data_IF_547054105644
#
_entry.id   IF_547054105644
#
_cell.length_a   1.000
_cell.length_b   1.000
_cell.length_c   1.000
_cell.angle_alpha   90.00
_cell.angle_beta   90.00
_cell.angle_gamma   90.00
#
_symmetry.space_group_name_H-M   'P 1'
#
loop_
_entity.id
_entity.type
_entity.pdbx_description
1 polymer ?
#
# COMPACT_ATOMS: atom_id res chain seq x y z
N UNK A 1 13.40 -46.02 29.34
CA UNK A 1 12.77 -45.07 29.68
C UNK A 1 13.86 -44.13 29.09
N UNK A 2 12.87 -42.69 28.42
CA UNK A 2 12.49 -41.72 28.69
C UNK A 2 13.40 -40.46 28.94
N UNK A 3 13.76 -39.63 28.32
CA UNK A 3 14.09 -38.28 28.43
C UNK A 3 14.57 -37.54 26.99
N UNK A 4 14.06 -36.73 26.26
CA UNK A 4 13.09 -35.50 26.41
C UNK A 4 14.14 -34.07 26.80
N UNK A 5 14.39 -32.84 25.96
CA UNK A 5 14.99 -31.61 25.95
C UNK A 5 16.32 -32.22 25.78
N UNK A 6 16.85 -31.29 24.64
CA UNK A 6 16.57 -29.67 24.48
C UNK A 6 16.31 -29.21 23.42
N UNK A 7 15.65 -27.90 23.42
CA UNK A 7 15.55 -27.47 21.70
C UNK A 7 16.92 -26.15 22.10
N UNK A 8 16.27 -25.22 20.85
CA UNK A 8 17.03 -23.81 20.60
C UNK A 8 18.82 -23.85 20.04
N UNK A 9 19.27 -23.72 19.12
CA UNK A 9 20.02 -22.87 18.95
C UNK A 9 20.24 -22.02 17.27
N UNK A 10 19.29 -21.16 17.80
CA UNK A 10 19.24 -19.70 16.38
C UNK A 10 19.91 -18.59 17.21
N UNK A 11 21.52 -18.77 16.86
CA UNK A 11 22.10 -16.91 17.14
C UNK A 11 23.28 -17.18 16.23
N UNK A 12 23.78 -16.86 14.64
CA UNK A 12 25.39 -17.08 14.61
C UNK A 12 24.51 -15.65 13.10
N UNK A 13 25.54 -14.50 13.79
CA UNK A 13 25.54 -13.80 12.43
C UNK A 13 25.60 -12.44 12.89
N UNK A 14 26.00 -11.86 13.79
CA UNK A 14 26.04 -10.12 14.12
C UNK A 14 27.65 -10.27 14.08
N UNK A 15 28.03 -9.46 12.84
CA UNK A 15 29.64 -9.44 13.17
C UNK A 15 30.35 -7.97 13.68
N UNK A 16 31.06 -8.56 14.53
CA UNK A 16 31.28 -6.97 15.32
C UNK A 16 32.71 -6.31 14.48
N UNK A 17 31.97 -5.22 14.48
CA UNK A 17 32.99 -3.58 14.15
C UNK A 17 33.42 -3.31 15.66
N UNK A 18 34.57 -3.48 15.55
CA UNK A 18 35.21 -2.91 16.66
C UNK A 18 35.92 -1.34 16.27
N UNK A 19 35.73 -0.48 17.02
CA UNK A 19 36.39 1.15 17.03
C UNK A 19 36.15 2.27 18.04
N UNK A 20 35.15 2.59 18.76
CA UNK A 20 35.72 3.72 19.49
C UNK A 20 35.45 3.75 20.69
N UNK A 21 36.54 4.45 21.60
CA UNK A 21 36.53 4.53 22.92
C UNK A 21 35.87 5.32 23.53
N UNK A 22 34.74 5.01 24.14
CA UNK A 22 33.78 6.13 24.97
C UNK A 22 34.64 6.87 26.24
N UNK A 23 34.46 8.31 26.35
CA UNK A 23 34.85 9.29 27.75
C UNK A 23 34.57 9.10 28.58
N UNK A 24 34.87 9.05 29.69
CA UNK A 24 34.09 9.37 31.19
C UNK A 24 33.71 10.32 31.43
N UNK A 25 32.41 10.65 31.97
CA UNK A 25 31.82 11.29 32.78
C UNK A 25 30.93 10.98 33.67
N UNK A 26 31.19 10.31 34.88
CA UNK A 26 31.34 10.92 36.17
C UNK A 26 29.75 11.21 36.77
N UNK A 27 29.42 10.08 37.85
CA UNK A 27 27.75 9.96 38.17
C UNK A 27 27.43 11.02 39.27
N UNK A 28 26.86 11.72 39.67
CA UNK A 28 26.40 12.38 40.83
C UNK A 28 25.17 11.36 41.79
N UNK A 29 25.59 11.10 43.01
CA UNK A 29 24.90 10.17 44.09
C UNK A 29 23.37 10.07 43.99
N UNK A 30 22.95 9.13 44.47
CA UNK A 30 21.62 9.20 45.19
C UNK A 30 21.59 10.16 46.62
N UNK A 31 20.40 10.89 46.53
CA UNK A 31 19.98 11.56 47.78
C UNK A 31 18.54 10.96 48.15
N UNK A 32 17.99 10.56 49.17
CA UNK A 32 16.62 10.15 49.30
C UNK A 32 15.21 11.28 49.57
N UNK A 33 14.12 11.22 48.95
CA UNK A 33 13.01 11.29 49.75
C UNK A 33 12.55 12.56 50.39
N UNK A 34 11.58 13.01 49.69
CA UNK A 34 10.58 13.82 49.77
C UNK A 34 9.13 13.22 49.08
N UNK A 35 8.11 13.24 49.72
CA UNK A 35 6.79 12.72 49.28
C UNK A 35 6.06 13.96 48.32
N UNK A 36 5.70 14.13 47.58
CA UNK A 36 4.50 14.54 47.20
C UNK A 36 3.30 13.80 46.32
N UNK A 37 2.14 13.77 46.69
CA UNK A 37 1.26 13.51 45.80
C UNK A 37 1.05 13.55 44.57
N UNK A 38 1.28 13.47 43.25
CA UNK A 38 0.65 13.72 42.33
C UNK A 38 -0.37 12.56 41.27
N UNK A 39 -1.60 12.71 41.96
CA UNK A 39 -2.06 11.77 40.58
C UNK A 39 -2.06 11.77 38.63
N UNK A 40 -1.71 11.09 38.67
CA UNK A 40 -1.19 10.80 37.08
C UNK A 40 -2.02 10.21 36.42
N UNK A 41 -3.17 10.35 35.57
CA UNK A 41 -4.19 9.80 35.36
C UNK A 41 -3.51 9.29 33.71
N UNK A 42 -3.36 7.49 33.95
CA UNK A 42 -3.36 7.22 33.01
C UNK A 42 -4.27 7.28 31.44
N UNK A 43 -4.17 8.71 30.57
CA UNK A 43 -5.39 8.36 29.60
C UNK A 43 -4.66 7.40 28.85
N UNK A 44 -4.87 6.14 28.16
CA UNK A 44 -4.59 5.34 27.53
C UNK A 44 -6.12 6.08 26.43
N UNK A 45 -5.72 6.43 25.33
CA UNK A 45 -6.07 6.79 24.30
C UNK A 45 -6.38 5.70 23.34
N UNK A 46 -7.94 4.93 23.78
CA UNK A 46 -8.86 4.35 23.27
C UNK A 46 -9.57 5.33 22.09
N UNK A 47 -9.00 4.44 20.70
CA UNK A 47 -9.21 5.66 19.51
C UNK A 47 -10.97 5.09 19.52
N UNK A 48 -11.77 5.78 19.54
CA UNK A 48 -12.90 5.44 19.28
C UNK A 48 -13.36 5.47 17.66
N UNK A 49 -14.16 4.42 17.40
CA UNK A 49 -14.39 4.02 15.96
C UNK A 49 -15.61 4.97 15.82
N UNK A 50 -16.40 5.54 16.26
CA UNK A 50 -17.59 6.45 16.04
C UNK A 50 -16.67 7.71 15.20
N UNK A 51 -15.41 8.16 15.48
CA UNK A 51 -15.25 9.44 14.73
C UNK A 51 -14.94 9.21 13.15
N UNK A 52 -14.89 7.93 12.50
CA UNK A 52 -14.31 7.38 11.34
C UNK A 52 -15.52 8.09 10.19
N UNK A 53 -16.70 8.58 11.00
CA UNK A 53 -18.20 8.34 10.10
C UNK A 53 -18.55 10.15 9.85
N UNK A 54 -16.98 10.94 10.88
CA UNK A 54 -17.88 12.45 10.69
C UNK A 54 -16.82 12.84 9.78
N UNK A 55 -15.44 12.84 9.23
CA UNK A 55 -14.52 13.12 8.66
C UNK A 55 -15.09 12.77 6.95
N UNK A 56 -15.49 11.64 6.78
CA UNK A 56 -16.40 11.43 5.20
C UNK A 56 -17.32 12.56 5.17
N UNK A 57 -18.50 12.78 5.70
CA UNK A 57 -19.56 13.54 5.61
C UNK A 57 -19.09 15.31 5.78
N UNK A 58 -18.12 15.74 5.42
CA UNK A 58 -17.36 17.10 5.14
C UNK A 58 -16.99 17.13 3.84
N UNK A 59 -16.54 15.81 3.22
CA UNK A 59 -15.95 16.14 1.96
C UNK A 59 -16.57 15.98 0.53
N UNK A 60 -17.65 15.59 0.73
CA UNK A 60 -18.69 15.56 -0.46
C UNK A 60 -19.56 16.54 -0.90
N UNK A 61 -19.67 17.69 0.04
CA UNK A 61 -20.46 19.25 0.06
C UNK A 61 -20.22 20.38 -0.63
N UNK A 62 -19.16 20.05 -1.29
CA UNK A 62 -18.60 21.14 -2.16
C UNK A 62 -18.63 21.02 -3.45
N UNK A 63 -19.16 19.72 -4.41
CA UNK A 63 -19.22 19.48 -5.87
C UNK A 63 -20.85 20.06 -6.50
N UNK A 64 -21.59 20.72 -5.70
CA UNK A 64 -22.92 20.82 -6.39
C UNK A 64 -23.45 22.36 -6.15
N UNK A 65 -22.97 23.43 -6.92
CA UNK A 65 -24.16 24.21 -6.97
C UNK A 65 -23.34 25.21 -8.04
N UNK A 66 -22.64 24.86 -9.51
CA UNK A 66 -22.73 25.89 -10.31
C UNK A 66 -23.09 25.51 -11.78
N UNK A 67 -24.19 25.45 -11.96
CA UNK A 67 -25.19 25.95 -13.34
C UNK A 67 -26.81 26.13 -13.35
N UNK A 68 -26.91 26.91 -12.57
CA UNK A 68 -28.03 27.25 -13.25
C UNK A 68 -28.63 29.07 -14.11
N UNK A 69 -27.80 28.97 -15.02
CA UNK A 69 -28.38 29.99 -16.70
C UNK A 69 -29.29 29.55 -17.15
N UNK A 70 -30.24 30.18 -16.91
CA UNK A 70 -31.42 30.46 -17.70
C UNK A 70 -32.07 29.66 -18.50
N UNK A 71 -33.13 30.50 -18.96
CA UNK A 71 -33.97 30.36 -20.51
C UNK A 71 -34.41 28.97 -21.04
N UNK A 72 -35.39 28.69 -21.04
CA UNK A 72 -36.09 28.07 -22.07
C UNK A 72 -37.69 28.17 -21.51
N UNK A 73 -38.30 28.73 -22.90
CA UNK A 73 -39.90 28.91 -23.05
C UNK A 73 -40.33 29.09 -24.19
N UNK A 74 -41.23 28.45 -24.69
CA UNK A 74 -41.68 28.93 -26.12
C UNK A 74 -41.12 29.19 -27.30
N UNK A 75 -42.03 28.71 -28.57
CA UNK A 75 -42.81 27.81 -28.93
C UNK A 75 -42.93 27.16 -30.57
N UNK A 76 -43.98 26.22 -31.01
CA UNK A 76 -44.21 25.91 -32.30
C UNK A 76 -43.68 26.22 -33.18
N UNK A 77 -43.50 26.11 -34.34
CA UNK A 77 -43.90 26.02 -35.97
C UNK A 77 -43.47 25.01 -36.56
N UNK A 78 -44.32 24.06 -37.36
CA UNK A 78 -44.78 23.69 -38.59
C UNK A 78 -43.68 23.33 -39.71
N UNK A 79 -43.07 22.41 -40.10
CA UNK A 79 -43.05 21.84 -41.76
C UNK A 79 -42.09 20.51 -42.08
N UNK A 80 -43.18 19.15 -42.65
CA UNK A 80 -42.15 18.75 -43.14
C UNK A 80 -42.25 18.77 -44.89
N UNK A 81 -41.48 18.08 -46.11
CA UNK A 81 -41.03 17.06 -45.92
C UNK A 81 -39.74 17.39 -47.03
N UNK A 82 -39.33 16.14 -46.95
CA UNK A 82 -39.00 15.69 -48.24
C UNK A 82 -38.13 14.23 -48.28
N UNK A 83 -38.79 13.04 -48.18
CA UNK A 83 -38.84 11.88 -49.75
C UNK A 83 -36.85 11.81 -50.19
N UNK A 84 -36.35 10.47 -49.90
CA UNK A 84 -36.41 10.08 -51.60
C UNK A 84 -36.48 8.65 -51.09
N UNK A 85 -36.43 7.37 -52.05
CA UNK A 85 -37.04 6.23 -51.75
C UNK A 85 -37.18 5.44 -53.27
N UNK A 86 -35.87 4.72 -53.20
CA UNK A 86 -36.12 3.42 -54.12
C UNK A 86 -35.27 1.84 -53.62
N UNK A 87 -36.33 1.02 -53.26
CA UNK A 87 -37.04 0.21 -53.66
C UNK A 87 -36.45 -0.64 -54.37
N UNK A 88 -36.89 -2.30 -54.11
CA UNK A 88 -37.00 -3.58 -55.00
C UNK A 88 -35.59 -4.28 -54.81
N UNK A 89 -35.53 -5.55 -54.66
CA UNK A 89 -36.87 -6.72 -54.75
C UNK A 89 -36.54 -8.14 -53.47
N UNK A 90 -37.47 -8.85 -53.36
CA UNK A 90 -37.07 -9.79 -52.41
C UNK A 90 -36.67 -11.43 -53.40
N UNK A 91 -36.26 -12.64 -53.34
CA UNK A 91 -35.97 -13.54 -51.77
C UNK A 91 -34.91 -14.14 -52.01
N UNK A 92 -35.04 -15.60 -52.18
CA UNK A 92 -36.12 -16.30 -52.48
C UNK A 92 -35.21 -17.72 -51.44
N UNK A 93 -35.64 -18.86 -52.48
CA UNK A 93 -35.42 -20.23 -51.65
C UNK A 93 -34.58 -21.02 -51.64
N UNK A 94 -34.55 -21.93 -50.65
CA UNK A 94 -34.05 -23.11 -50.00
C UNK A 94 -32.86 -24.38 -50.79
N UNK A 95 -32.92 -25.43 -49.67
CA UNK A 95 -32.09 -26.76 -49.68
C UNK A 95 -30.29 -26.75 -49.91
N UNK A 96 -29.68 -28.06 -49.26
CA UNK A 96 -28.62 -27.88 -48.84
C UNK A 96 -27.61 -28.88 -49.73
N UNK A 97 -26.42 -28.59 -49.77
CA UNK A 97 -25.84 -29.62 -50.30
C UNK A 97 -24.88 -29.56 -48.91
N UNK A 98 -23.92 -30.71 -49.04
CA UNK A 98 -23.34 -31.16 -48.28
C UNK A 98 -21.61 -30.99 -48.80
N UNK A 99 -20.84 -30.29 -48.47
CA UNK A 99 -18.99 -30.20 -49.02
C UNK A 99 -18.47 -30.21 -48.00
N UNK A 100 -17.71 -31.31 -47.47
CA UNK A 100 -16.72 -31.10 -46.71
C UNK A 100 -15.27 -30.94 -47.54
N UNK A 101 -14.97 -30.17 -47.32
CA UNK A 101 -13.18 -29.67 -47.39
C UNK A 101 -12.98 -28.85 -46.27
N UNK A 102 -11.63 -29.52 -45.89
CA UNK A 102 -10.75 -28.65 -44.82
C UNK A 102 -9.97 -27.61 -45.49
N UNK A 103 -9.86 -26.76 -44.26
CA UNK A 103 -8.80 -25.82 -44.10
C UNK A 103 -8.98 -24.60 -43.65
N UNK A 104 -8.13 -24.38 -42.87
CA UNK A 104 -7.49 -23.40 -42.14
C UNK A 104 -9.06 -22.12 -41.55
N UNK A 105 -9.48 -22.21 -40.27
CA UNK A 105 -9.83 -21.11 -39.78
C UNK A 105 -9.42 -21.15 -38.63
N UNK A 106 -8.15 -21.02 -37.93
CA UNK A 106 -8.08 -20.52 -36.83
C UNK A 106 -8.88 -19.64 -35.71
N UNK A 107 -9.52 -19.77 -35.08
CA UNK A 107 -10.37 -18.79 -34.62
C UNK A 107 -10.79 -18.94 -33.03
N UNK A 108 -9.14 -17.43 -33.02
CA UNK A 108 -8.95 -16.88 -31.84
C UNK A 108 -9.53 -16.06 -31.09
N UNK A 109 -10.82 -16.90 -30.79
CA UNK A 109 -11.77 -16.84 -29.97
C UNK A 109 -11.48 -16.73 -28.52
N UNK A 110 -9.97 -16.41 -28.02
CA UNK A 110 -9.23 -16.41 -26.79
C UNK A 110 -10.20 -15.77 -25.57
N UNK A 111 -11.43 -15.98 -25.43
CA UNK A 111 -12.28 -15.09 -24.46
C UNK A 111 -12.55 -16.13 -22.85
N UNK A 112 -11.24 -16.73 -22.45
CA UNK A 112 -10.92 -17.43 -21.00
C UNK A 112 -10.66 -16.07 -20.42
N UNK A 113 -12.16 -15.91 -19.76
CA UNK A 113 -11.49 -14.95 -17.90
C UNK A 113 -10.78 -15.68 -17.68
N UNK A 114 -9.90 -14.15 -17.18
CA UNK A 114 -8.60 -14.71 -16.05
C UNK A 114 -9.42 -15.57 -14.33
N UNK A 115 -9.14 -16.80 -14.50
CA UNK A 115 -9.24 -17.47 -13.07
C UNK A 115 -8.34 -17.04 -12.45
N UNK A 116 -9.04 -15.63 -11.49
CA UNK A 116 -8.97 -15.69 -10.17
C UNK A 116 -8.80 -16.48 -9.16
N UNK A 117 -8.05 -17.64 -9.09
CA UNK A 117 -7.88 -18.80 -7.74
C UNK A 117 -7.23 -17.88 -6.59
N UNK A 118 -7.99 -17.68 -5.87
CA UNK A 118 -7.48 -16.52 -4.54
C UNK A 118 -7.06 -18.52 -3.95
N UNK A 119 -5.88 -18.43 -4.20
CA UNK A 119 -5.18 -19.66 -2.80
C UNK A 119 -4.64 -19.17 -1.88
N UNK A 120 -4.81 -20.08 -0.76
CA UNK A 120 -4.22 -19.46 0.44
C UNK A 120 -2.83 -20.68 0.28
N UNK A 121 -1.20 -19.55 0.82
CA UNK A 121 -0.30 -20.65 1.36
C UNK A 121 -0.65 -20.44 3.06
N UNK A 122 -0.77 -22.11 3.24
CA UNK A 122 -1.18 -22.49 4.33
C UNK A 122 0.10 -22.39 5.13
N UNK A 123 1.52 -21.98 4.96
CA UNK A 123 2.47 -21.31 6.39
C UNK A 123 2.40 -20.00 6.26
N UNK A 124 2.04 -19.30 5.44
CA UNK A 124 1.76 -17.79 5.52
C UNK A 124 0.49 -17.32 5.66
N UNK A 125 -0.56 -18.19 5.79
CA UNK A 125 -2.15 -17.49 5.10
C UNK A 125 -2.44 -16.65 4.25
N UNK A 126 -1.06 -16.28 3.79
CA UNK A 126 -1.41 -15.17 2.55
C UNK A 126 -2.69 -15.97 1.71
N UNK A 127 -3.60 -14.81 0.64
CA UNK A 127 -4.16 -15.11 -0.37
C UNK A 127 -3.17 -14.61 -1.39
N UNK A 128 -3.18 -14.78 -2.52
CA UNK A 128 -2.67 -14.71 -4.03
C UNK A 128 -3.46 -14.95 -4.80
N UNK A 129 -3.58 -13.66 -5.83
CA UNK A 129 -3.70 -13.80 -7.23
C UNK A 129 -2.76 -14.16 -8.16
N UNK A 130 -2.74 -15.09 -9.28
CA UNK A 130 -2.17 -15.05 -10.43
C UNK A 130 -2.38 -14.85 -11.55
N UNK A 131 -1.59 -14.66 -12.43
CA UNK A 131 -1.16 -14.02 -13.93
C UNK A 131 -0.22 -15.23 -14.58
N UNK A 132 -0.77 -16.12 -14.96
CA UNK A 132 -0.32 -17.34 -16.13
C UNK A 132 0.30 -16.87 -17.17
N UNK A 133 0.00 -15.13 -17.91
CA UNK A 133 0.79 -14.78 -19.27
C UNK A 133 2.35 -14.66 -18.68
N UNK A 134 1.78 -13.95 -17.18
CA UNK A 134 3.31 -12.63 -16.87
C UNK A 134 4.26 -13.77 -15.66
N UNK A 135 3.74 -15.02 -15.24
CA UNK A 135 4.50 -15.52 -14.66
C UNK A 135 4.48 -15.22 -12.89
N UNK A 136 3.51 -14.40 -12.41
CA UNK A 136 3.65 -13.33 -11.34
C UNK A 136 2.50 -13.45 -10.67
N UNK A 137 2.55 -13.39 -9.10
CA UNK A 137 1.64 -13.24 -8.14
C UNK A 137 1.31 -12.14 -7.66
N UNK A 138 0.34 -11.65 -6.95
CA UNK A 138 -0.01 -10.41 -6.14
C UNK A 138 -0.80 -10.73 -5.22
N UNK A 139 -0.10 -10.52 -3.63
CA UNK A 139 -0.78 -10.72 -2.47
C UNK A 139 -2.28 -10.02 -2.34
N UNK A 140 -3.71 -11.00 -2.19
CA UNK A 140 -4.77 -10.11 -2.76
C UNK A 140 -5.62 -10.10 -0.96
N UNK A 141 -4.89 -10.63 0.06
CA UNK A 141 -5.38 -11.04 1.76
C UNK A 141 -4.02 -11.53 2.39
N UNK A 142 -4.75 -11.73 3.85
CA UNK A 142 -4.11 -12.68 4.41
C UNK A 142 -5.57 -12.85 5.30
N UNK A 143 -5.32 -14.57 5.49
CA UNK A 143 -6.45 -15.17 6.01
C UNK A 143 -6.31 -15.41 7.91
N UNK A 144 -6.68 -16.31 8.56
CA UNK A 144 -6.55 -16.22 9.78
C UNK A 144 -4.83 -16.63 10.67
N UNK A 145 -3.83 -15.69 10.30
CA UNK A 145 -2.35 -15.58 10.36
C UNK A 145 -2.58 -15.11 12.10
N UNK A 146 -2.14 -16.34 12.45
CA UNK A 146 -1.53 -16.18 14.43
C UNK A 146 -0.58 -15.97 14.64
N UNK A 147 0.30 -15.36 13.47
CA UNK A 147 1.74 -14.67 14.21
C UNK A 147 2.04 -13.25 13.61
N UNK A 148 2.79 -13.27 14.34
CA UNK A 148 3.12 -11.17 15.04
C UNK A 148 3.51 -11.15 13.90
N UNK A 149 4.91 -11.64 13.41
CA UNK A 149 5.64 -11.60 12.30
C UNK A 149 5.39 -12.07 11.03
N UNK A 150 5.63 -11.57 9.91
CA UNK A 150 5.28 -12.12 8.51
C UNK A 150 6.70 -11.42 7.57
N UNK A 151 6.89 -12.72 6.80
CA UNK A 151 8.09 -12.13 5.85
C UNK A 151 7.25 -12.79 4.47
N UNK A 152 7.30 -11.89 3.97
CA UNK A 152 6.54 -12.11 2.45
C UNK A 152 7.01 -12.94 1.54
N UNK A 153 6.58 -14.05 1.03
CA UNK A 153 7.47 -15.15 0.51
C UNK A 153 8.08 -14.45 -1.15
N UNK A 154 9.38 -14.46 -1.64
CA UNK A 154 9.59 -14.40 -3.11
C UNK A 154 9.13 -14.44 -4.17
N UNK A 155 8.71 -15.70 -3.78
CA UNK A 155 7.91 -16.91 -4.90
C UNK A 155 6.90 -17.77 -4.44
N UNK A 156 5.41 -18.07 -4.98
CA UNK A 156 4.74 -19.07 -4.88
C UNK A 156 4.09 -20.03 -5.69
N UNK A 157 3.89 -20.86 -5.06
CA UNK A 157 3.73 -21.98 -6.34
C UNK A 157 1.52 -22.41 -6.40
N UNK A 158 1.20 -22.17 -7.84
CA UNK A 158 -0.58 -21.77 -7.87
C UNK A 158 -0.92 -23.63 -7.26
N UNK A 159 -0.20 -24.04 -8.20
CA UNK A 159 -0.92 -25.46 -7.36
C UNK A 159 0.60 -26.34 -8.42
N UNK A 160 0.86 -27.74 -8.91
CA UNK A 160 1.56 -28.61 -9.40
C UNK A 160 2.57 -27.43 -11.24
N UNK A 161 2.42 -26.26 -10.15
CA UNK A 161 2.87 -25.08 -11.28
C UNK A 161 4.64 -24.61 -11.01
N UNK A 162 5.27 -24.30 -11.77
CA UNK A 162 6.71 -23.42 -11.39
C UNK A 162 6.05 -22.25 -10.33
N UNK A 163 7.71 -21.93 -10.45
CA UNK A 163 7.40 -21.08 -9.57
C UNK A 163 7.20 -19.86 -9.79
N UNK A 164 5.77 -18.74 -9.35
CA UNK A 164 5.63 -17.53 -9.82
C UNK A 164 6.38 -16.47 -9.05
N UNK A 165 6.84 -15.18 -9.33
CA UNK A 165 7.53 -14.18 -8.62
C UNK A 165 5.74 -13.75 -8.02
N UNK A 166 6.72 -12.98 -6.64
CA UNK A 166 5.35 -12.48 -5.80
C UNK A 166 6.40 -10.54 -6.14
N UNK A 167 4.87 -10.12 -6.91
CA UNK A 167 5.16 -8.33 -7.33
C UNK A 167 4.55 -7.53 -6.97
N UNK A 168 3.70 -7.88 -5.94
CA UNK A 168 2.82 -7.21 -5.39
C UNK A 168 1.48 -6.99 -4.26
N UNK A 169 1.61 -5.90 -3.74
CA UNK A 169 0.52 -6.32 -2.06
C UNK A 169 -0.57 -5.56 -2.81
N UNK A 170 -1.73 -6.57 -2.65
CA UNK A 170 -2.93 -5.96 -3.36
C UNK A 170 -3.53 -4.76 -2.60
N UNK A 171 -4.96 -4.36 -3.17
CA UNK A 171 -5.36 -3.09 -2.47
C UNK A 171 -6.11 -3.97 -1.31
N UNK A 172 -6.47 -2.92 -0.04
CA UNK A 172 -6.34 -3.88 1.14
C UNK A 172 -6.01 -5.26 1.81
N UNK A 173 -5.28 -5.66 1.11
CA UNK A 173 -4.69 -7.28 1.48
C UNK A 173 -4.26 -7.59 3.11
N UNK A 174 -3.55 -6.56 3.88
CA UNK A 174 -3.62 -6.62 5.02
C UNK A 174 -4.38 -5.43 5.78
N UNK A 175 -5.49 -5.09 5.33
CA UNK A 175 -6.64 -3.97 5.64
C UNK A 175 -7.07 -4.66 7.02
N UNK A 176 -7.17 -3.62 8.35
CA UNK A 176 -7.57 -3.78 9.02
C UNK A 176 -6.61 -5.02 10.33
N UNK A 177 -5.68 -5.70 10.13
CA UNK A 177 -4.95 -6.20 10.92
C UNK A 177 -4.84 -6.16 11.72
N UNK A 178 -5.02 -6.85 12.95
CA UNK A 178 -5.06 -5.90 14.49
C UNK A 178 -4.12 -7.06 14.93
N UNK A 179 -3.13 -7.89 14.26
CA UNK A 179 -2.09 -8.72 14.50
C UNK A 179 -1.05 -9.05 14.29
N UNK A 180 -0.82 -8.41 12.76
CA UNK A 180 0.40 -8.22 12.37
C UNK A 180 1.32 -6.56 13.11
N UNK A 181 2.63 -7.09 13.74
CA UNK A 181 3.37 -6.16 14.42
C UNK A 181 4.58 -5.96 13.91
N UNK A 182 5.30 -6.75 13.17
CA UNK A 182 6.27 -6.63 11.92
C UNK A 182 6.02 -6.99 10.07
N UNK A 183 6.16 -6.77 9.65
CA UNK A 183 6.24 -7.02 7.91
C UNK A 183 7.69 -7.50 7.25
N UNK A 184 8.38 -7.71 7.03
CA UNK A 184 9.48 -8.10 5.56
C UNK A 184 9.03 -8.18 3.94
N UNK A 185 9.54 -7.31 3.64
CA UNK A 185 8.45 -6.99 2.25
C UNK A 185 10.13 -7.51 1.36
N UNK A 186 10.06 -8.36 0.32
CA UNK A 186 11.29 -9.24 -0.32
C UNK A 186 11.45 -8.08 -1.58
N UNK A 187 12.42 -7.79 -2.09
CA UNK A 187 13.07 -7.00 -3.19
C UNK A 187 12.60 -6.85 -4.36
N UNK A 188 11.51 -8.05 -4.58
CA UNK A 188 11.05 -7.96 -5.98
C UNK A 188 9.70 -7.50 -5.98
N UNK A 189 9.04 -6.84 -4.64
CA UNK A 189 7.74 -6.14 -4.70
C UNK A 189 7.98 -4.82 -5.29
N UNK A 190 6.93 -4.59 -6.64
CA UNK A 190 7.10 -3.77 -7.54
C UNK A 190 5.98 -2.41 -6.90
N UNK A 191 4.59 -2.57 -6.31
CA UNK A 191 4.04 -1.55 -5.71
C UNK A 191 3.40 -2.32 -4.46
N UNK A 192 3.01 -1.51 -3.48
CA UNK A 192 1.92 -1.74 -1.90
C UNK A 192 0.93 -0.75 -2.63
N UNK A 193 -0.17 -1.27 -3.30
CA UNK A 193 -1.31 -0.53 -3.58
C UNK A 193 -1.99 -0.03 -2.48
N UNK A 194 -3.32 0.70 -2.84
CA UNK A 194 -4.18 1.72 -2.03
C UNK A 194 -4.75 0.54 -1.23
N UNK A 195 -4.55 1.32 0.19
CA UNK A 195 -5.16 0.70 1.68
C UNK A 195 -4.31 -0.62 2.13
N UNK A 196 -3.50 -1.05 1.29
CA UNK A 196 -2.64 -2.41 1.82
C UNK A 196 -2.26 -2.79 3.55
N UNK A 197 -1.90 -1.70 4.29
CA UNK A 197 -1.53 -2.27 5.36
C UNK A 197 -2.82 -1.41 6.16
N UNK A 198 -4.03 -0.66 5.34
CA UNK A 198 -4.78 0.34 5.98
C UNK A 198 -5.27 -0.08 8.07
N UNK A 199 -4.92 0.80 8.89
CA UNK A 199 -5.35 0.65 10.17
C UNK A 199 -4.92 -1.17 10.65
N UNK A 200 -3.89 -1.06 10.50
CA UNK A 200 -2.85 -2.10 11.21
C UNK A 200 -2.25 -1.66 12.02
N UNK A 201 -2.67 -1.64 13.37
CA UNK A 201 -3.08 -0.61 14.43
C UNK A 201 -1.44 -1.02 15.62
N UNK A 202 -1.09 -2.77 15.58
CA UNK A 202 -0.07 -3.33 16.22
C UNK A 202 0.94 -2.82 14.94
N UNK A 203 1.11 -2.70 13.55
CA UNK A 203 2.18 -3.01 13.09
C UNK A 203 3.66 -1.73 13.16
N UNK A 204 4.65 -2.37 13.78
CA UNK A 204 5.71 -1.65 14.12
C UNK A 204 7.20 -1.27 13.83
N UNK A 205 7.31 -2.46 12.45
CA UNK A 205 8.40 -2.16 11.74
C UNK A 205 7.75 -3.01 10.51
N UNK A 206 8.47 -2.20 9.38
CA UNK A 206 8.21 -2.47 8.05
C UNK A 206 9.14 -2.99 7.08
N UNK A 207 10.09 -3.65 7.07
CA UNK A 207 11.03 -3.53 6.71
C UNK A 207 11.22 -3.89 4.69
N UNK A 208 11.88 -3.19 4.26
CA UNK A 208 11.93 -3.58 2.95
C UNK A 208 13.34 -4.51 2.42
N UNK A 209 13.61 -5.04 1.67
CA UNK A 209 14.88 -5.99 1.12
C UNK A 209 15.86 -4.66 0.80
N UNK A 210 17.14 -4.65 0.78
CA UNK A 210 18.36 -4.29 -0.01
C UNK A 210 18.13 -4.63 -1.46
N UNK A 211 18.18 -3.25 -2.26
CA UNK A 211 18.18 -3.46 -3.87
C UNK A 211 16.38 -3.70 -4.31
N UNK A 212 15.40 -3.54 -3.27
CA UNK A 212 13.90 -3.43 -3.64
C UNK A 212 13.72 -2.89 -5.47
N UNK A 213 12.88 -3.10 -5.29
CA UNK A 213 12.24 -2.67 -7.40
C UNK A 213 11.29 -2.23 -6.87
N UNK A 214 11.01 -2.09 -5.46
CA UNK A 214 9.52 -1.05 -5.63
C UNK A 214 8.99 0.14 -5.82
N UNK A 215 8.27 0.48 -6.90
CA UNK A 215 7.88 1.59 -7.96
C UNK A 215 7.12 2.77 -6.62
N UNK A 216 5.89 2.48 -6.06
CA UNK A 216 4.92 3.02 -5.57
C UNK A 216 4.62 2.43 -4.32
N UNK A 217 4.14 3.42 -3.48
CA UNK A 217 3.30 3.34 -2.28
C UNK A 217 2.00 3.36 -2.35
N UNK A 218 1.32 3.21 -2.47
CA UNK A 218 -0.50 3.68 -2.24
C UNK A 218 -1.09 4.26 -1.91
N UNK A 219 -2.84 5.25 -2.03
CA UNK A 219 -3.01 5.71 -1.53
C UNK A 219 -3.82 5.33 0.25
N UNK A 220 -3.49 5.78 1.29
CA UNK A 220 -3.50 5.41 2.41
C UNK A 220 -2.67 4.16 2.49
N UNK A 221 -2.03 3.58 2.21
CA UNK A 221 -1.36 2.17 2.11
C UNK A 221 -0.92 2.01 3.46
N UNK A 222 -0.20 2.85 4.48
CA UNK A 222 -0.23 2.44 5.74
C UNK A 222 -0.86 3.26 6.98
N UNK A 223 -2.27 4.08 6.24
CA UNK A 223 -2.69 4.81 7.18
C UNK A 223 -3.33 4.32 8.32
N UNK A 224 -3.33 5.29 9.67
CA UNK A 224 -3.34 4.79 10.93
C UNK A 224 -2.65 3.46 11.21
N UNK A 225 -1.85 3.11 10.95
CA UNK A 225 0.08 2.36 11.40
C UNK A 225 0.32 3.24 12.33
N UNK A 226 -0.21 3.28 13.73
CA UNK A 226 -0.37 4.64 14.96
C UNK A 226 1.37 3.49 15.68
N UNK A 227 2.13 2.11 15.49
CA UNK A 227 2.87 1.68 16.27
C UNK A 227 4.23 1.75 14.91
N UNK A 228 3.76 2.50 13.57
CA UNK A 228 5.27 2.06 13.05
C UNK A 228 6.15 3.22 13.56
N UNK A 229 7.58 2.65 13.88
CA UNK A 229 8.09 3.57 14.46
C UNK A 229 9.33 4.21 13.31
N UNK A 230 9.67 3.26 12.26
CA UNK A 230 10.42 3.85 11.02
C UNK A 230 9.88 2.92 9.71
N UNK A 231 10.63 4.28 9.06
CA UNK A 231 10.25 3.82 7.19
C UNK A 231 11.74 3.61 6.83
N UNK A 232 12.34 3.04 5.95
CA UNK A 232 13.42 3.24 4.67
C UNK A 232 12.71 3.06 3.53
N UNK A 233 12.65 3.73 2.91
CA UNK A 233 12.21 4.15 1.40
C UNK A 233 13.64 3.94 0.37
N UNK A 234 13.32 2.73 -0.50
CA UNK A 234 13.82 2.40 -1.16
C UNK A 234 14.25 3.10 -2.60
N UNK A 235 15.85 3.43 -3.16
CA UNK A 235 16.07 4.35 -4.02
C UNK A 235 15.27 4.26 -5.14
N UNK A 236 14.55 3.00 -5.77
CA UNK A 236 13.83 2.61 -6.81
C UNK A 236 12.07 3.42 -6.71
N UNK A 237 11.80 3.95 -5.54
CA UNK A 237 10.44 4.38 -5.45
C UNK A 237 10.42 5.87 -5.87
N UNK A 238 9.29 5.68 -6.81
CA UNK A 238 9.07 6.81 -7.99
C UNK A 238 7.62 7.90 -7.13
N UNK A 239 7.20 7.21 -6.46
CA UNK A 239 6.33 7.57 -5.61
C UNK A 239 5.20 7.16 -4.51
N UNK A 240 5.08 8.29 -3.69
CA UNK A 240 4.08 8.04 -2.09
C UNK A 240 2.72 8.39 -2.23
N UNK A 241 1.55 7.91 -1.87
CA UNK A 241 0.25 8.10 -2.38
C UNK A 241 -0.41 8.73 -1.60
N UNK A 242 -1.53 9.72 -1.92
CA UNK A 242 -2.21 10.65 -1.11
C UNK A 242 -2.25 9.49 0.31
N UNK A 243 -1.94 10.36 1.56
CA UNK A 243 -2.40 9.76 3.17
C UNK A 243 -1.56 8.48 3.29
N UNK A 244 -0.59 8.15 2.64
CA UNK A 244 0.15 7.19 2.57
C UNK A 244 0.54 6.43 3.79
N UNK A 245 0.90 7.77 4.48
CA UNK A 245 1.40 7.18 6.07
C UNK A 245 0.60 8.15 6.64
N UNK A 246 -0.68 8.25 6.46
CA UNK A 246 -1.56 9.18 7.86
C UNK A 246 -1.72 9.40 9.10
N UNK A 247 -1.39 9.76 9.67
CA UNK A 247 -1.51 8.98 11.37
C UNK A 247 -0.93 7.92 11.92
N UNK A 248 -0.01 7.82 11.05
CA UNK A 248 1.18 7.02 11.91
C UNK A 248 1.96 7.74 12.78
N UNK A 249 0.95 8.18 14.34
CA UNK A 249 1.75 8.71 15.32
C UNK A 249 3.04 8.22 15.92
N UNK A 250 3.51 6.72 15.88
CA UNK A 250 4.61 6.26 16.50
C UNK A 250 5.51 7.08 14.82
N UNK A 251 5.58 6.97 13.99
CA UNK A 251 6.21 7.45 12.81
C UNK A 251 7.37 8.69 12.88
N UNK A 252 8.64 8.34 13.81
CA UNK A 252 9.72 9.13 13.99
C UNK A 252 10.69 9.54 13.08
N UNK A 253 10.76 8.47 12.23
CA UNK A 253 12.00 8.71 11.16
C UNK A 253 11.58 8.41 10.03
N UNK A 254 11.67 8.48 8.81
CA UNK A 254 11.23 8.47 7.08
C UNK A 254 13.05 8.76 6.61
N UNK A 255 13.70 7.36 6.52
CA UNK A 255 14.84 7.57 5.79
C UNK A 255 14.36 7.31 3.95
N UNK A 256 15.45 8.00 3.22
CA UNK A 256 15.51 7.48 1.82
C UNK A 256 17.06 7.30 1.09
N UNK A 257 16.51 6.26 0.56
CA UNK A 257 18.09 5.83 -0.25
C UNK A 257 18.92 6.57 -1.26
N UNK A 258 19.84 6.75 -0.69
CA UNK A 258 21.03 7.57 -1.80
C UNK A 258 20.75 7.10 -3.54
N UNK A 259 20.69 8.50 -3.68
CA UNK A 259 20.12 7.72 -5.82
C UNK A 259 18.87 8.06 -5.72
N UNK A 260 17.64 8.03 -4.68
CA UNK A 260 16.25 8.13 -4.51
C UNK A 260 15.79 8.93 -5.65
N UNK A 261 15.02 7.88 -6.46
CA UNK A 261 14.24 8.66 -7.88
C UNK A 261 12.61 9.29 -7.25
N UNK A 262 12.58 9.28 -6.23
CA UNK A 262 11.20 9.76 -5.51
C UNK A 262 11.01 11.21 -6.49
N UNK A 263 9.61 11.19 -7.23
CA UNK A 263 9.68 12.15 -7.97
C UNK A 263 7.95 13.13 -7.30
N UNK A 264 7.02 12.05 -6.41
CA UNK A 264 5.91 12.56 -5.75
C UNK A 264 5.63 11.86 -4.69
N UNK A 265 5.04 13.11 -3.53
CA UNK A 265 4.87 12.73 -2.55
C UNK A 265 3.08 13.31 -2.37
N UNK A 266 2.33 12.53 -2.06
CA UNK A 266 1.36 12.78 -1.90
C UNK A 266 0.35 13.49 -0.80
N UNK A 267 -1.10 14.28 -1.30
CA UNK A 267 -1.74 15.31 -0.16
C UNK A 267 -1.55 14.53 1.23
N UNK A 268 -1.41 15.05 1.97
CA UNK A 268 -1.20 14.48 3.36
C UNK A 268 -0.59 13.54 3.60
N UNK A 269 0.19 13.00 2.76
CA UNK A 269 1.24 11.77 2.81
C UNK A 269 2.07 11.44 4.40
N UNK A 270 2.34 12.44 5.25
CA UNK A 270 2.92 11.96 6.56
C UNK A 270 2.16 12.99 7.67
N UNK A 271 0.86 13.39 7.39
CA UNK A 271 0.22 14.32 7.97
C UNK A 271 -0.28 13.53 9.53
N UNK A 272 -0.42 14.08 10.65
CA UNK A 272 -0.37 13.48 12.03
C UNK A 272 1.07 12.17 12.26
N UNK A 273 1.96 12.34 11.79
CA UNK A 273 3.55 11.61 12.21
C UNK A 273 3.83 12.14 13.06
N UNK A 274 4.57 11.67 13.74
CA UNK A 274 5.61 11.64 15.16
C UNK A 274 6.94 12.56 14.56
N UNK A 275 7.27 12.60 13.65
CA UNK A 275 8.29 13.45 12.84
C UNK A 275 8.61 14.58 13.33
N UNK A 276 10.25 14.59 13.91
CA UNK A 276 10.78 14.84 14.64
C UNK A 276 11.86 15.87 13.25
N UNK A 277 12.74 15.25 12.18
CA UNK A 277 12.98 15.86 11.12
C UNK A 277 13.14 14.97 9.67
N UNK A 278 12.77 15.42 8.96
CA UNK A 278 12.94 15.12 7.53
C UNK A 278 13.80 15.43 6.32
N UNK A 279 14.57 14.85 5.49
CA UNK A 279 15.42 15.04 4.54
C UNK A 279 14.51 15.16 3.32
N UNK A 280 14.25 15.53 2.37
CA UNK A 280 13.30 14.71 1.31
C UNK A 280 14.75 14.76 0.44
N UNK A 281 14.49 13.80 -0.55
CA UNK A 281 14.93 13.98 -1.95
C UNK A 281 15.01 15.03 -2.92
N UNK A 282 16.23 15.19 -3.36
CA UNK A 282 16.15 16.36 -4.66
C UNK A 282 15.39 16.34 -5.62
N UNK A 283 14.95 14.70 -5.72
CA UNK A 283 14.33 14.38 -6.87
C UNK A 283 12.91 14.63 -6.95
N UNK A 284 11.95 14.63 -5.78
CA UNK A 284 11.11 15.30 -5.61
C UNK A 284 10.49 16.93 -6.27
N UNK A 285 9.61 16.25 -6.79
CA UNK A 285 8.96 18.03 -8.02
C UNK A 285 7.66 17.50 -7.46
N UNK A 286 7.04 17.41 -6.96
CA UNK A 286 5.70 17.25 -6.43
C UNK A 286 5.46 17.17 -4.74
N UNK A 287 5.25 18.14 -3.98
CA UNK A 287 4.81 17.94 -2.86
C UNK A 287 3.70 18.27 -2.63
N UNK A 288 2.44 17.23 -2.12
CA UNK A 288 0.80 17.71 -2.13
C UNK A 288 0.59 18.04 -1.01
N UNK A 289 -0.78 18.99 -0.96
CA UNK A 289 -1.45 19.30 -0.25
C UNK A 289 -1.36 19.10 1.37
N UNK A 290 -0.93 19.94 2.48
CA UNK A 290 -0.74 19.71 4.13
C UNK A 290 -0.28 17.85 4.37
N UNK A 291 0.84 17.63 3.05
CA UNK A 291 2.04 16.78 3.19
C UNK A 291 2.15 15.99 4.76
N UNK A 292 2.74 18.04 5.55
CA UNK A 292 2.93 17.31 6.61
C UNK A 292 2.22 17.91 7.95
N UNK A 293 1.22 18.51 7.35
CA UNK A 293 0.05 18.69 8.49
C UNK A 293 0.42 18.08 9.86
N UNK A 294 -0.23 18.43 11.08
CA UNK A 294 -0.37 17.79 12.59
C UNK A 294 0.71 17.31 13.10
N UNK A 295 1.95 17.06 11.69
CA UNK A 295 3.49 16.79 12.51
C UNK A 295 3.61 17.61 13.60
N UNK A 296 3.16 17.46 15.06
CA UNK A 296 3.40 18.38 16.10
C UNK A 296 4.88 18.15 16.64
N UNK A 297 5.64 17.22 16.47
CA UNK A 297 7.49 17.15 16.47
C UNK A 297 7.81 17.49 15.75
N UNK A 298 7.76 18.48 14.24
CA UNK A 298 8.20 18.56 13.36
C UNK A 298 8.86 19.48 13.29
N UNK A 299 10.33 19.53 13.80
CA UNK A 299 11.55 20.72 14.27
C UNK A 299 11.95 21.49 12.61
N UNK A 300 12.04 20.39 11.97
CA UNK A 300 12.87 20.22 10.30
C UNK A 300 12.34 19.66 9.18
N UNK A 301 12.22 20.21 8.38
CA UNK A 301 12.02 19.77 6.87
C UNK A 301 13.02 20.25 6.02
N UNK A 302 13.73 19.58 5.43
CA UNK A 302 14.73 19.96 4.29
C UNK A 302 15.08 19.37 3.09
N UNK A 303 15.53 19.92 1.83
CA UNK A 303 16.05 19.30 1.00
C UNK A 303 17.23 18.48 0.93
N UNK A 304 17.84 17.55 0.67
CA UNK A 304 18.88 16.47 0.32
C UNK A 304 19.79 17.59 -0.76
N UNK A 305 21.05 17.88 -0.36
CA UNK A 305 21.97 18.92 -1.41
C UNK A 305 22.96 18.05 -1.83
N UNK A 306 23.00 18.48 -3.19
CA UNK A 306 24.46 17.58 -4.21
C UNK A 306 25.68 18.20 -3.05
N UNK A 307 26.46 16.81 -2.96
CA UNK A 307 27.58 17.33 -2.47
C UNK A 307 27.87 17.13 -4.05
N UNK A 308 28.96 17.60 -5.29
CA UNK A 308 29.92 18.43 -6.18
C UNK A 308 31.07 18.25 -6.06
#
# INVERSE_FOLDING_TARGET
MKNKKLLAVILSGFMVFTGMTPIFAEEPKEDENTSSNAVVNEEKGKYDETQINKEENKAEEVKNDEKSTEMNKNTDEDKSPEKTSVKVKKSDDNEKDNINLSKTVKSTSKTVKAVVENKTDTATGLTFSYDSDTNKATITGIGTYSAYALTIPSKVKADDTDEMDVVGIGNAAFKNNSSLESVVIPKGIISIDNDAFYLCSKLSSCALEEGSALKSIGTNAFMYCGKLTSIKIPKSVETLGIRAFNYCSGLTSVAFEEGSTLNSIGSSCFSGTGLESIIIPKSVETLGSSAFNSCKSLKSCTFSRVVI
#
